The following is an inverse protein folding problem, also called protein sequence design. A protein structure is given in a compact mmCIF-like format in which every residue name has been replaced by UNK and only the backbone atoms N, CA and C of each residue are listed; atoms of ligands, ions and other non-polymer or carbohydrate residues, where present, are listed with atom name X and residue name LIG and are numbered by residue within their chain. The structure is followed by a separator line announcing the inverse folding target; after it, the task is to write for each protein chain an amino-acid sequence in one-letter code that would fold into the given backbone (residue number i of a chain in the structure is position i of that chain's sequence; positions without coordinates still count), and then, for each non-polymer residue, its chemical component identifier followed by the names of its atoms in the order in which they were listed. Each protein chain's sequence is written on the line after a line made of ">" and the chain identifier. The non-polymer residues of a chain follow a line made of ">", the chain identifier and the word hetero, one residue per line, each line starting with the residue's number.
data_IF_283211573498
#
_entry.id   IF_283211573498
#
_cell.length_a   1.000
_cell.length_b   1.000
_cell.length_c   1.000
_cell.angle_alpha   90.00
_cell.angle_beta   90.00
_cell.angle_gamma   90.00
#
_symmetry.space_group_name_H-M   'P 1'
#
loop_
_entity.id
_entity.type
_entity.pdbx_description
1 polymer ?
#
# COMPACT_ATOMS: atom_id res chain seq x y z
N UNK A 1 30.14 30.51 42.94
CA UNK A 1 29.31 29.99 44.44
C UNK A 1 28.49 29.81 43.70
N UNK A 2 27.48 28.57 43.07
CA UNK A 2 26.57 27.70 43.42
C UNK A 2 25.11 28.29 43.43
N UNK A 3 24.25 27.78 42.56
CA UNK A 3 23.20 26.40 42.74
C UNK A 3 22.67 26.24 41.79
N UNK A 4 22.50 25.09 41.34
CA UNK A 4 21.66 24.38 40.25
C UNK A 4 20.47 24.64 40.92
N UNK A 5 19.33 24.39 40.27
CA UNK A 5 17.68 24.35 40.23
C UNK A 5 17.36 23.49 39.39
N UNK A 6 16.48 22.39 39.84
CA UNK A 6 16.85 21.25 39.46
C UNK A 6 15.18 20.97 38.30
N UNK A 7 15.01 20.28 37.68
CA UNK A 7 14.27 19.07 37.00
C UNK A 7 12.82 19.84 36.78
N UNK A 8 12.50 20.40 35.12
CA UNK A 8 11.29 19.62 34.82
C UNK A 8 11.20 19.64 33.84
N UNK A 9 11.22 18.02 33.23
CA UNK A 9 11.22 17.16 32.08
C UNK A 9 10.20 17.45 31.53
N UNK A 10 9.87 17.64 29.83
CA UNK A 10 8.95 17.40 29.21
C UNK A 10 9.80 17.72 27.81
N UNK A 11 10.94 16.80 27.86
CA UNK A 11 10.82 16.36 26.33
C UNK A 11 10.08 15.47 25.53
N UNK A 12 9.49 16.57 24.36
CA UNK A 12 8.85 16.45 23.41
C UNK A 12 9.29 16.03 22.61
N UNK A 13 9.50 14.66 22.67
CA UNK A 13 10.12 13.95 21.19
C UNK A 13 8.73 13.63 20.53
N UNK A 14 8.82 15.09 20.01
CA UNK A 14 7.64 14.58 18.57
C UNK A 14 8.13 13.79 17.43
N UNK A 15 8.53 12.59 17.94
CA UNK A 15 8.78 11.81 16.71
C UNK A 15 8.15 11.65 15.10
N UNK A 16 8.66 12.20 14.34
CA UNK A 16 7.83 12.34 13.00
C UNK A 16 7.12 10.92 12.91
N UNK A 17 5.86 11.06 12.81
CA UNK A 17 5.34 10.48 12.36
C UNK A 17 5.32 10.18 10.89
N UNK A 18 6.71 9.40 10.69
CA UNK A 18 6.87 9.23 9.06
C UNK A 18 5.61 8.65 8.64
N UNK A 19 4.95 9.67 8.41
CA UNK A 19 3.78 9.33 6.66
C UNK A 19 4.90 8.20 5.80
N UNK A 20 3.92 7.45 5.76
CA UNK A 20 4.96 6.11 4.69
C UNK A 20 5.17 7.16 3.51
N UNK A 21 6.42 6.68 3.25
CA UNK A 21 7.66 7.86 2.26
C UNK A 21 6.74 7.29 0.73
N UNK A 22 6.16 8.16 -0.21
CA UNK A 22 5.29 7.77 -1.00
C UNK A 22 6.02 6.83 -1.51
N UNK A 23 6.12 5.37 -2.49
CA UNK A 23 7.55 4.56 -2.84
C UNK A 23 7.52 5.64 -4.42
N UNK A 24 9.06 5.97 -4.54
CA UNK A 24 9.30 6.80 -5.88
C UNK A 24 8.71 6.18 -6.96
N UNK A 25 8.52 7.18 -7.84
CA UNK A 25 7.13 7.04 -8.68
C UNK A 25 8.22 6.06 -9.77
N UNK A 26 9.22 6.29 -9.96
CA UNK A 26 10.79 5.38 -10.56
C UNK A 26 10.86 3.85 -10.34
N UNK A 27 10.51 3.49 -8.84
CA UNK A 27 10.71 2.47 -8.28
C UNK A 27 9.51 1.46 -8.96
N UNK A 28 8.36 2.46 -8.51
CA UNK A 28 6.83 2.03 -8.58
C UNK A 28 6.61 1.42 -10.34
N UNK A 29 6.69 2.11 -10.72
CA UNK A 29 6.87 1.86 -12.69
C UNK A 29 7.68 1.15 -12.97
N UNK A 30 9.16 0.96 -12.21
CA UNK A 30 9.73 -0.35 -12.36
C UNK A 30 8.89 -1.57 -12.17
N UNK A 31 8.42 -2.05 -10.72
CA UNK A 31 7.88 -3.08 -10.12
C UNK A 31 6.52 -2.93 -11.23
N UNK A 32 5.40 -2.59 -11.31
CA UNK A 32 4.62 -2.62 -12.25
C UNK A 32 4.86 -3.15 -13.18
N UNK A 33 5.87 -2.42 -14.35
CA UNK A 33 6.13 -2.86 -15.91
C UNK A 33 6.88 -4.81 -15.80
N UNK A 34 7.32 -5.21 -14.21
CA UNK A 34 7.48 -6.34 -14.06
C UNK A 34 6.14 -7.03 -13.48
N UNK A 35 5.97 -6.91 -13.05
CA UNK A 35 4.39 -7.79 -12.24
C UNK A 35 3.45 -7.93 -13.32
N UNK A 36 3.47 -6.91 -13.87
CA UNK A 36 2.43 -6.85 -14.88
C UNK A 36 2.36 -8.11 -15.76
N UNK A 37 3.83 -8.57 -16.33
CA UNK A 37 3.78 -9.94 -17.12
C UNK A 37 3.94 -10.94 -16.43
N UNK A 38 3.69 -11.35 -14.90
CA UNK A 38 3.20 -11.97 -14.37
C UNK A 38 1.48 -12.08 -13.81
N UNK A 39 1.10 -11.37 -14.03
CA UNK A 39 -0.32 -10.91 -13.68
C UNK A 39 -1.45 -10.94 -14.04
N UNK A 40 -2.25 -12.24 -13.96
CA UNK A 40 -3.33 -12.54 -14.76
C UNK A 40 -4.67 -12.57 -14.35
N UNK A 41 -5.45 -11.80 -13.68
CA UNK A 41 -6.45 -11.36 -13.12
C UNK A 41 -7.35 -12.45 -13.73
N UNK A 42 -8.02 -13.14 -12.76
CA UNK A 42 -9.35 -14.10 -13.42
C UNK A 42 -10.10 -13.89 -13.97
N UNK A 43 -11.27 -14.32 -14.55
CA UNK A 43 -12.92 -13.92 -14.54
C UNK A 43 -13.29 -13.62 -13.74
N UNK A 44 -13.44 -14.42 -12.92
CA UNK A 44 -14.17 -14.09 -11.55
C UNK A 44 -13.56 -12.87 -10.74
N UNK A 45 -13.12 -12.45 -11.01
CA UNK A 45 -12.72 -10.72 -10.44
C UNK A 45 -13.27 -9.20 -11.29
N UNK A 46 -14.10 -9.56 -12.45
CA UNK A 46 -14.79 -8.95 -12.70
C UNK A 46 -16.14 -7.77 -11.53
N UNK A 47 -16.18 -6.75 -11.58
CA UNK A 47 -16.53 -5.79 -10.67
C UNK A 47 -15.87 -5.83 -9.34
N UNK A 48 -14.86 -6.45 -9.03
CA UNK A 48 -13.70 -5.95 -7.97
C UNK A 48 -13.12 -4.72 -7.82
N UNK A 49 -13.14 -4.29 -6.66
CA UNK A 49 -12.35 -2.48 -6.59
C UNK A 49 -11.10 -2.66 -6.77
N UNK A 50 -10.18 -1.77 -6.62
CA UNK A 50 -8.75 -1.89 -7.08
C UNK A 50 -8.11 -2.46 -4.95
N UNK A 51 -7.49 -3.54 -5.37
CA UNK A 51 -6.52 -3.72 -3.70
C UNK A 51 -5.15 -3.48 -3.73
N UNK A 52 -4.74 -3.35 -2.73
CA UNK A 52 -3.41 -2.73 -2.29
C UNK A 52 -2.75 -3.71 -1.48
N UNK A 53 -1.61 -4.22 -2.29
CA UNK A 53 -0.82 -5.45 -1.81
C UNK A 53 0.07 -4.80 -1.61
N UNK A 54 0.38 -5.29 -0.02
CA UNK A 54 1.95 -4.21 0.41
C UNK A 54 2.81 -5.85 0.55
N UNK A 55 4.27 -5.58 0.54
CA UNK A 55 5.13 -6.56 0.44
C UNK A 55 6.57 -5.89 0.87
N UNK A 56 7.30 -6.98 1.51
CA UNK A 56 8.97 -6.33 1.39
C UNK A 56 9.91 -7.17 0.42
N UNK A 57 11.14 -6.64 0.50
CA UNK A 57 12.33 -6.82 -0.65
C UNK A 57 13.54 -7.07 0.38
N UNK A 58 14.03 -8.07 0.37
CA UNK A 58 15.68 -7.68 0.55
C UNK A 58 16.42 -6.99 -0.35
N UNK A 59 17.62 -6.39 0.09
CA UNK A 59 18.73 -6.06 -0.45
C UNK A 59 18.82 -6.53 -2.25
N UNK A 60 18.48 -7.25 -2.45
CA UNK A 60 18.64 -8.37 -3.83
C UNK A 60 17.26 -8.21 -4.81
N UNK A 61 16.71 -7.61 -3.81
CA UNK A 61 15.40 -7.20 -4.57
C UNK A 61 14.23 -8.61 -4.56
N UNK A 62 14.45 -9.92 -3.78
CA UNK A 62 13.96 -10.78 -3.55
C UNK A 62 12.28 -10.84 -2.49
N UNK A 63 11.36 -10.68 -2.79
CA UNK A 63 10.55 -11.05 -1.78
C UNK A 63 10.74 -11.45 -0.01
N UNK A 64 10.97 -10.63 1.28
CA UNK A 64 11.52 -10.97 2.17
C UNK A 64 9.84 -11.22 2.97
N UNK A 65 9.50 -11.99 3.07
CA UNK A 65 8.13 -12.36 4.74
C UNK A 65 6.72 -12.38 3.36
N UNK A 66 5.99 -12.57 3.79
CA UNK A 66 4.68 -12.58 3.24
C UNK A 66 3.67 -11.47 2.33
N UNK A 67 3.49 -11.34 1.38
CA UNK A 67 3.26 -10.36 0.86
C UNK A 67 1.44 -10.23 1.03
N UNK A 68 1.00 -9.26 1.71
CA UNK A 68 -0.43 -9.03 2.52
C UNK A 68 -1.37 -7.90 1.76
N UNK A 69 -2.83 -8.35 1.88
CA UNK A 69 -3.83 -7.15 1.66
C UNK A 69 -3.68 -6.35 2.32
N UNK A 70 -3.51 -4.76 2.07
CA UNK A 70 -3.30 -3.79 3.18
C UNK A 70 -4.60 -3.16 2.62
N UNK A 71 -5.06 -2.99 1.41
CA UNK A 71 -6.58 -2.31 1.78
C UNK A 71 -7.33 -2.43 -0.15
N UNK A 72 -8.01 -1.95 0.10
CA UNK A 72 -8.95 -1.85 -1.32
C UNK A 72 -9.32 -0.77 -1.31
N UNK A 73 -9.65 -0.43 -2.93
CA UNK A 73 -11.25 0.57 -2.73
C UNK A 73 -12.26 0.78 -2.38
N UNK A 74 -13.16 1.59 -1.81
CA UNK A 74 -14.38 1.06 -0.99
C UNK A 74 -15.30 2.39 -1.46
N UNK A 75 -16.62 1.89 -2.05
CA UNK A 75 -17.55 3.48 -2.57
C UNK A 75 -17.72 3.91 -0.89
N UNK A 76 -18.11 5.10 -0.17
CA UNK A 76 -18.40 5.64 0.75
C UNK A 76 -19.72 6.71 0.47
N UNK A 77 -20.79 6.68 1.55
CA UNK A 77 -21.68 7.44 1.46
C UNK A 77 -21.65 8.41 2.24
N UNK A 78 -22.16 9.34 1.74
CA UNK A 78 -21.69 11.16 2.57
C UNK A 78 -23.06 11.69 2.30
N UNK A 79 -23.25 11.98 3.28
CA UNK A 79 -24.74 12.98 3.54
C UNK A 79 -24.62 14.25 3.77
N UNK A 80 -24.99 14.86 2.71
CA UNK A 80 -25.15 16.53 3.10
C UNK A 80 -26.24 17.35 3.10
N UNK A 81 -26.44 18.47 3.86
CA UNK A 81 -27.44 18.99 3.97
C UNK A 81 -27.35 20.19 2.47
N UNK A 82 -28.82 20.90 2.63
CA UNK A 82 -28.57 21.68 1.46
C UNK A 82 -27.60 22.67 1.11
N UNK A 83 -27.01 23.14 2.81
CA UNK A 83 -25.96 23.96 2.47
C UNK A 83 -24.50 23.44 2.32
N UNK A 84 -24.52 22.10 2.05
CA UNK A 84 -23.42 21.27 1.67
C UNK A 84 -22.45 20.35 3.02
N UNK A 85 -22.80 20.87 3.93
CA UNK A 85 -22.07 20.01 5.15
C UNK A 85 -22.83 18.64 5.53
N UNK A 86 -21.41 18.15 6.15
CA UNK A 86 -21.82 16.89 6.32
C UNK A 86 -22.77 16.77 7.93
N UNK A 87 -23.65 16.19 7.58
CA UNK A 87 -24.68 16.11 8.61
C UNK A 87 -24.69 14.38 9.30
N UNK A 88 -23.96 13.56 9.04
CA UNK A 88 -23.82 12.60 9.46
C UNK A 88 -21.98 11.87 8.97
N UNK A 89 -21.31 10.77 9.86
CA UNK A 89 -20.19 10.53 9.64
C UNK A 89 -20.60 9.32 8.35
N UNK A 90 -19.50 9.55 7.36
CA UNK A 90 -19.45 9.11 6.56
C UNK A 90 -19.25 7.25 6.27
N UNK A 91 -20.13 6.63 6.00
CA UNK A 91 -20.80 5.42 5.95
C UNK A 91 -20.07 4.88 4.95
N UNK A 92 -18.94 3.42 4.78
CA UNK A 92 -18.60 2.52 3.68
C UNK A 92 -20.31 1.77 3.62
N UNK A 93 -20.36 1.97 2.12
CA UNK A 93 -21.24 1.26 1.26
C UNK A 93 -20.42 -0.04 1.02
N UNK A 94 -20.80 -1.17 2.03
CA UNK A 94 -20.05 -2.41 1.82
C UNK A 94 -21.17 -3.50 1.29
N UNK A 95 -19.96 -3.77 -0.05
CA UNK A 95 -20.84 -5.21 -0.92
C UNK A 95 -20.16 -6.49 -0.32
N UNK A 96 -20.79 -7.17 -1.15
CA UNK A 96 -19.88 -8.92 -0.73
C UNK A 96 -18.67 -8.84 -1.53
N UNK A 97 -18.16 -8.14 -1.91
CA UNK A 97 -17.04 -8.02 -2.42
C UNK A 97 -16.10 -8.68 -1.47
N UNK A 98 -16.27 -8.57 -0.21
CA UNK A 98 -14.63 -9.72 0.76
C UNK A 98 -14.41 -11.05 0.14
N UNK A 99 -14.90 -11.61 -0.44
CA UNK A 99 -14.66 -13.53 -1.09
C UNK A 99 -13.97 -13.13 -2.52
N UNK A 100 -14.63 -11.73 -2.75
CA UNK A 100 -13.44 -11.62 -4.31
C UNK A 100 -12.33 -10.69 -4.17
N UNK A 101 -11.80 -10.00 -3.20
CA UNK A 101 -10.92 -9.20 -2.87
C UNK A 101 -9.78 -10.42 -2.51
N UNK A 102 -10.26 -11.38 -1.59
CA UNK A 102 -9.47 -12.54 -1.42
C UNK A 102 -8.67 -13.37 -2.96
N UNK A 103 -9.78 -13.71 -4.29
CA UNK A 103 -9.14 -14.09 -4.96
C UNK A 103 -8.32 -13.11 -5.80
N UNK A 104 -8.78 -11.81 -5.58
CA UNK A 104 -7.96 -11.11 -6.87
C UNK A 104 -6.27 -10.73 -5.76
N UNK A 105 -6.76 -10.84 -4.54
CA UNK A 105 -5.25 -10.63 -3.71
C UNK A 105 -4.13 -12.18 -3.69
N UNK A 106 -5.02 -13.58 -3.57
CA UNK A 106 -3.91 -14.28 -3.87
C UNK A 106 -3.52 -14.44 -5.97
N UNK A 107 -4.24 -14.08 -6.74
CA UNK A 107 -3.81 -13.54 -8.26
C UNK A 107 -2.54 -13.05 -7.55
N UNK A 108 -2.84 -11.05 -7.23
CA UNK A 108 -1.28 -10.62 -6.77
C UNK A 108 -0.85 -10.72 -6.55
N UNK A 109 -0.73 -11.82 -4.70
CA UNK A 109 0.63 -12.17 -4.39
C UNK A 109 1.69 -13.17 -5.29
N UNK A 110 0.61 -14.12 -6.04
CA UNK A 110 0.97 -15.25 -6.80
C UNK A 110 1.94 -14.45 -7.86
N UNK A 111 1.31 -13.13 -8.58
CA UNK A 111 2.28 -12.50 -9.39
C UNK A 111 3.53 -11.90 -9.10
N UNK A 112 3.12 -11.84 -7.83
CA UNK A 112 4.59 -10.78 -7.49
C UNK A 112 5.16 -12.00 -7.06
N UNK A 113 5.40 -13.09 -6.52
CA UNK A 113 6.11 -13.92 -6.05
C UNK A 113 6.92 -14.77 -7.26
N UNK A 114 6.05 -14.61 -8.40
CA UNK A 114 6.57 -15.55 -9.75
C UNK A 114 7.58 -14.46 -10.26
N UNK A 115 7.30 -13.29 -10.30
CA UNK A 115 8.16 -12.11 -11.12
C UNK A 115 9.58 -11.83 -10.39
N UNK A 116 9.62 -12.53 -9.04
CA UNK A 116 10.74 -12.09 -8.22
C UNK A 116 11.80 -12.85 -8.40
N UNK A 117 13.07 -12.32 -8.45
CA UNK A 117 13.53 -11.24 -7.95
C UNK A 117 13.27 -9.99 -8.78
N UNK A 118 13.16 -8.91 -8.41
CA UNK A 118 13.33 -7.61 -9.05
C UNK A 118 15.08 -6.84 -8.87
N UNK A 119 15.64 -7.17 -9.24
CA UNK A 119 17.39 -6.84 -9.10
C UNK A 119 17.44 -5.39 -9.79
N UNK A 120 17.22 -4.84 -10.87
CA UNK A 120 16.67 -3.35 -11.48
C UNK A 120 16.81 -2.53 -10.26
N UNK A 121 16.20 -2.98 -9.16
CA UNK A 121 16.14 -1.70 -7.96
C UNK A 121 17.27 -1.12 -7.27
N UNK A 122 18.06 -1.93 -7.32
CA UNK A 122 19.96 -1.78 -6.87
C UNK A 122 20.28 -0.65 -7.49
N UNK A 123 19.85 -0.65 -9.10
CA UNK A 123 20.41 0.61 -9.60
C UNK A 123 19.37 2.11 -9.59
N UNK A 124 18.02 1.57 -9.35
CA UNK A 124 17.42 2.98 -9.18
C UNK A 124 17.14 3.73 -8.13
N UNK A 125 17.36 3.67 -7.26
CA UNK A 125 17.04 4.23 -5.50
C UNK A 125 17.82 3.27 -4.66
N UNK A 126 17.92 4.30 -3.53
CA UNK A 126 18.44 3.60 -2.20
C UNK A 126 17.57 2.49 -1.74
N UNK A 127 18.01 1.22 -0.91
CA UNK A 127 17.25 0.22 -0.13
C UNK A 127 15.91 0.61 0.27
N UNK A 128 16.66 2.02 1.27
CA UNK A 128 15.28 2.16 2.27
C UNK A 128 13.98 3.21 1.33
N UNK A 129 14.01 3.02 0.16
CA UNK A 129 13.13 4.07 -0.61
C UNK A 129 12.67 2.40 -1.66
N UNK A 130 12.50 1.28 -1.31
CA UNK A 130 12.44 -0.16 -1.74
C UNK A 130 12.01 -1.18 -1.21
N UNK A 131 12.81 -1.43 -0.05
CA UNK A 131 12.46 -2.39 1.20
C UNK A 131 11.42 -2.84 1.51
N UNK A 132 10.32 -1.82 1.61
CA UNK A 132 8.71 -1.83 1.82
C UNK A 132 8.01 -1.35 0.40
N UNK A 133 7.06 -1.55 -0.25
CA UNK A 133 6.46 -1.62 -1.27
C UNK A 133 4.55 -1.75 -0.88
N UNK A 134 4.02 -1.18 -1.36
CA UNK A 134 2.75 -1.08 -1.49
C UNK A 134 2.19 -0.60 -3.21
N UNK A 135 1.58 -1.97 -3.87
CA UNK A 135 1.06 -1.30 -5.24
C UNK A 135 -0.32 -1.60 -5.01
N UNK A 136 -1.03 -0.95 -5.90
CA UNK A 136 -2.30 -1.29 -6.34
C UNK A 136 -2.87 -1.78 -7.46
N UNK A 137 -3.32 -3.00 -7.26
CA UNK A 137 -3.96 -4.11 -8.22
C UNK A 137 -5.40 -3.34 -8.94
N UNK A 138 -5.53 -3.20 -9.75
CA UNK A 138 -6.93 -3.49 -10.43
C UNK A 138 -7.57 -4.64 -11.23
N UNK A 139 -8.64 -5.20 -11.40
CA UNK A 139 -9.16 -6.56 -11.90
C UNK A 139 -8.71 -6.51 -13.35
N UNK A 140 -8.97 -5.17 -14.09
CA UNK A 140 -7.94 -4.94 -15.31
C UNK A 140 -7.16 -4.58 -15.93
N UNK A 141 -6.03 -4.83 -15.05
CA UNK A 141 -4.69 -4.60 -15.22
C UNK A 141 -4.16 -4.22 -13.76
N UNK A 142 -2.70 -3.98 -13.65
CA UNK A 142 -1.75 -3.30 -12.86
C UNK A 142 -1.71 -1.76 -13.45
N UNK A 143 -1.99 -0.95 -12.51
CA UNK A 143 -2.12 0.65 -12.74
C UNK A 143 -0.80 1.64 -12.02
#
# INVERSE_FOLDING_TARGET
>A
MMRCAPLLLTALLIAPCQANAEPNKVVVDYLRSQIARCWHPSSGTAGVGAIIIRFELDRRGRISGTPVLAGHKADVRIELDDRGEVVSPPRIIATQQHKRHAAVARSAISAIRKCSPFPGLTKLAPYENWREIALTFEPRGLR
#
